data_IF_536439394981
#
_entry.id   IF_536439394981
#
_cell.length_a   1.000
_cell.length_b   1.000
_cell.length_c   1.000
_cell.angle_alpha   90.00
_cell.angle_beta   90.00
_cell.angle_gamma   90.00
#
_symmetry.space_group_name_H-M   'P 1'
#
loop_
_entity.id
_entity.type
_entity.pdbx_description
1 polymer ?
#
# COMPACT_ATOMS: atom_id res chain seq x y z
N UNK A 1 4.78 -1.27 -7.84
CA UNK A 1 5.43 -0.21 -8.85
C UNK A 1 5.90 -0.34 -10.12
N UNK A 2 5.07 0.31 -11.44
CA UNK A 2 5.40 -0.31 -12.56
C UNK A 2 6.39 0.10 -13.50
N UNK A 3 7.07 -0.54 -14.25
CA UNK A 3 7.95 -0.08 -15.14
C UNK A 3 7.87 -0.77 -16.37
N UNK A 4 6.90 -0.06 -17.34
CA UNK A 4 6.92 -0.16 -19.14
C UNK A 4 8.63 0.69 -19.39
N UNK A 5 8.94 -0.13 -20.02
CA UNK A 5 10.51 0.51 -20.51
C UNK A 5 9.94 -0.39 -22.38
N UNK A 6 10.61 0.60 -23.08
CA UNK A 6 10.56 0.67 -24.26
C UNK A 6 11.35 -0.29 -25.36
N UNK A 7 10.98 -1.23 -25.80
CA UNK A 7 11.78 -1.08 -26.91
C UNK A 7 12.87 -0.80 -27.83
N UNK A 8 14.25 -1.36 -27.85
CA UNK A 8 14.49 -1.36 -28.94
C UNK A 8 15.14 -0.49 -30.14
N UNK A 9 16.48 -0.34 -30.39
CA UNK A 9 16.92 -0.84 -31.83
C UNK A 9 17.52 1.10 -32.67
N UNK A 10 19.19 0.83 -32.38
CA UNK A 10 20.43 0.90 -32.85
C UNK A 10 20.05 1.06 -34.17
N UNK A 11 20.71 1.37 -35.41
CA UNK A 11 21.97 2.15 -35.95
C UNK A 11 22.06 2.35 -37.48
N UNK A 12 23.02 2.94 -38.17
CA UNK A 12 23.37 4.35 -38.25
C UNK A 12 23.32 4.88 -39.73
N UNK A 13 24.02 6.08 -39.53
CA UNK A 13 24.41 7.21 -40.98
C UNK A 13 25.07 6.52 -42.41
N UNK A 14 24.40 7.68 -43.16
CA UNK A 14 25.27 7.69 -44.08
C UNK A 14 25.30 9.71 -44.53
N UNK A 15 25.94 10.50 -44.30
CA UNK A 15 26.36 11.78 -44.54
C UNK A 15 27.27 12.00 -46.04
N UNK A 16 26.19 12.76 -47.16
CA UNK A 16 26.91 13.62 -47.79
C UNK A 16 27.44 13.81 -48.90
N UNK A 17 27.37 14.65 -49.93
CA UNK A 17 27.80 15.50 -50.54
C UNK A 17 27.15 14.97 -52.26
N UNK A 18 25.81 16.11 -52.44
CA UNK A 18 25.32 16.68 -53.47
C UNK A 18 24.89 17.86 -52.82
N UNK A 19 25.81 18.44 -52.53
CA UNK A 19 25.38 20.12 -52.08
C UNK A 19 25.36 20.75 -53.75
N UNK A 20 24.56 21.64 -53.63
CA UNK A 20 24.55 22.78 -54.42
C UNK A 20 22.91 22.88 -54.90
N UNK A 21 22.59 22.54 -55.33
CA UNK A 21 21.02 23.20 -56.13
C UNK A 21 20.05 23.56 -55.06
N UNK A 22 19.76 23.16 -53.93
CA UNK A 22 18.28 23.12 -53.22
C UNK A 22 18.21 24.40 -52.77
N UNK A 23 19.53 25.44 -52.37
CA UNK A 23 19.94 26.72 -51.97
C UNK A 23 18.54 27.75 -52.05
N UNK A 24 17.67 28.13 -53.20
CA UNK A 24 17.20 29.05 -54.03
C UNK A 24 15.37 29.00 -53.69
N UNK A 25 15.25 27.86 -53.49
CA UNK A 25 13.79 27.46 -53.51
C UNK A 25 13.05 27.33 -52.13
N UNK A 26 13.75 26.48 -50.91
CA UNK A 26 12.65 26.65 -49.83
C UNK A 26 12.88 27.88 -49.12
N UNK A 27 13.40 28.85 -49.87
CA UNK A 27 13.32 30.15 -48.73
C UNK A 27 11.59 30.69 -49.21
N UNK A 28 11.09 29.84 -49.57
CA UNK A 28 9.56 31.00 -50.15
C UNK A 28 8.64 30.04 -49.73
N UNK A 29 8.63 28.69 -49.88
CA UNK A 29 7.87 27.43 -48.97
C UNK A 29 7.88 27.54 -47.28
N UNK A 30 9.17 28.11 -46.74
CA UNK A 30 9.12 28.10 -45.37
C UNK A 30 8.16 29.32 -44.49
N UNK A 31 7.94 30.73 -45.34
CA UNK A 31 7.40 31.35 -44.98
C UNK A 31 5.97 31.22 -44.67
N UNK A 32 5.21 30.44 -46.08
CA UNK A 32 3.74 30.11 -45.77
C UNK A 32 3.52 28.91 -45.15
N UNK A 33 4.65 28.18 -44.67
CA UNK A 33 4.35 26.78 -43.64
C UNK A 33 4.89 27.65 -42.17
N UNK A 34 5.28 28.88 -41.98
CA UNK A 34 5.41 29.04 -40.54
C UNK A 34 3.94 29.62 -40.02
N UNK A 35 3.17 30.57 -40.76
CA UNK A 35 1.84 31.07 -40.46
C UNK A 35 1.09 29.66 -40.21
N UNK A 36 0.86 28.52 -40.17
CA UNK A 36 0.21 27.22 -40.14
C UNK A 36 0.40 26.63 -38.75
N UNK A 37 1.55 27.04 -38.34
CA UNK A 37 2.07 25.80 -36.92
C UNK A 37 2.05 27.02 -35.99
N UNK A 38 1.47 28.40 -35.86
CA UNK A 38 1.22 29.16 -34.98
C UNK A 38 0.16 29.23 -34.59
N UNK A 39 -1.37 28.09 -34.74
CA UNK A 39 -2.43 27.61 -33.95
C UNK A 39 -2.48 26.37 -33.66
N UNK A 40 -1.37 25.70 -32.72
CA UNK A 40 -2.08 24.76 -32.02
C UNK A 40 -1.14 24.75 -31.12
N UNK A 41 -1.11 25.98 -30.06
CA UNK A 41 -0.90 25.64 -28.73
C UNK A 41 -2.03 26.30 -27.75
N UNK A 42 -2.68 26.04 -27.91
CA UNK A 42 -4.05 25.85 -27.14
C UNK A 42 -4.69 24.55 -25.89
N UNK A 43 -3.27 24.06 -25.74
CA UNK A 43 -3.88 22.96 -24.47
C UNK A 43 -4.00 23.58 -23.46
N UNK A 44 -5.65 23.93 -23.45
CA UNK A 44 -6.24 24.09 -22.58
C UNK A 44 -5.89 23.20 -21.14
N UNK A 45 -5.19 23.27 -20.54
CA UNK A 45 -5.53 23.13 -18.73
C UNK A 45 -6.93 22.85 -18.15
N UNK A 46 -6.88 21.87 -19.43
CA UNK A 46 -8.52 21.39 -18.63
C UNK A 46 -8.72 20.95 -17.13
N UNK A 47 -8.91 22.04 -16.56
CA UNK A 47 -8.84 21.73 -15.33
C UNK A 47 -10.48 21.00 -14.97
N UNK A 48 -9.62 19.81 -14.82
CA UNK A 48 -10.20 18.60 -14.67
C UNK A 48 -11.76 18.74 -13.28
N UNK A 49 -13.39 18.24 -13.64
CA UNK A 49 -13.90 19.28 -12.90
C UNK A 49 -13.89 18.36 -11.99
N UNK A 50 -14.04 19.05 -10.39
CA UNK A 50 -14.65 18.63 -9.06
C UNK A 50 -15.72 17.00 -9.13
N UNK A 51 -15.16 16.07 -8.34
CA UNK A 51 -15.62 14.83 -8.84
C UNK A 51 -17.64 15.06 -8.01
N UNK A 52 -18.41 14.87 -9.11
CA UNK A 52 -19.54 15.25 -8.31
C UNK A 52 -19.86 14.21 -6.94
N UNK A 53 -20.49 14.22 -6.08
CA UNK A 53 -20.76 14.04 -5.32
C UNK A 53 -21.92 12.31 -5.77
N UNK A 54 -22.81 12.25 -6.19
CA UNK A 54 -23.48 10.76 -6.68
C UNK A 54 -22.70 9.71 -7.74
N UNK A 55 -21.93 10.73 -8.25
CA UNK A 55 -20.70 9.67 -8.56
C UNK A 55 -20.11 8.88 -7.47
N UNK A 56 -19.63 9.99 -6.51
CA UNK A 56 -18.62 9.30 -5.63
C UNK A 56 -19.20 8.18 -4.50
N UNK A 57 -20.82 8.66 -4.13
CA UNK A 57 -21.84 8.31 -3.72
C UNK A 57 -21.87 6.24 -4.53
N UNK A 58 -21.86 6.32 -5.54
CA UNK A 58 -22.20 4.81 -6.36
C UNK A 58 -20.43 4.23 -6.67
N UNK A 59 -19.69 4.94 -6.47
CA UNK A 59 -18.23 4.32 -6.51
C UNK A 59 -18.17 3.78 -4.73
N UNK A 60 -18.33 4.52 -3.42
CA UNK A 60 -18.33 4.00 -2.22
C UNK A 60 -19.34 2.61 -2.35
N UNK A 61 -20.25 2.61 -3.10
CA UNK A 61 -21.42 1.29 -2.53
C UNK A 61 -20.80 0.22 -3.47
N UNK A 62 -20.03 0.70 -4.76
CA UNK A 62 -19.54 -0.66 -5.65
C UNK A 62 -18.57 -1.15 -5.04
N UNK A 63 -17.78 -0.42 -4.21
CA UNK A 63 -16.36 -1.22 -3.67
C UNK A 63 -16.79 -1.51 -2.12
N UNK A 64 -18.45 -1.79 -1.55
CA UNK A 64 -18.60 -2.14 -0.60
C UNK A 64 -18.06 -1.05 0.62
N UNK A 65 -17.37 -0.53 0.76
CA UNK A 65 -17.21 0.37 1.86
C UNK A 65 -17.73 0.22 3.35
N UNK A 66 -19.40 0.32 3.23
CA UNK A 66 -19.93 0.01 4.97
C UNK A 66 -19.30 -1.20 5.04
N UNK A 67 -19.54 -2.24 4.13
CA UNK A 67 -19.63 -3.49 4.50
C UNK A 67 -17.94 -3.95 4.93
N UNK A 68 -16.83 -3.07 3.98
CA UNK A 68 -15.70 -3.18 4.65
C UNK A 68 -15.39 -2.32 6.19
N UNK A 69 -15.91 -1.25 6.54
CA UNK A 69 -15.76 -0.99 7.90
C UNK A 69 -16.65 -2.13 8.80
N UNK A 70 -17.87 -2.89 8.38
CA UNK A 70 -18.42 -3.87 9.05
C UNK A 70 -17.45 -4.96 9.65
N UNK A 71 -16.62 -5.46 8.57
CA UNK A 71 -15.91 -6.71 8.64
C UNK A 71 -14.62 -5.94 9.19
N UNK A 72 -14.43 -5.05 9.89
CA UNK A 72 -13.34 -3.97 10.07
C UNK A 72 -13.82 -4.35 11.79
N UNK A 73 -15.08 -3.76 11.98
CA UNK A 73 -15.36 -4.08 13.34
C UNK A 73 -15.76 -5.80 14.23
N UNK A 74 -16.26 -6.31 12.93
CA UNK A 74 -16.26 -7.66 13.49
C UNK A 74 -14.63 -8.54 13.78
N UNK A 75 -13.49 -8.25 13.49
CA UNK A 75 -12.49 -8.28 13.31
C UNK A 75 -11.40 -8.14 14.41
N UNK A 76 -11.86 -6.60 14.73
CA UNK A 76 -11.66 -6.02 15.69
C UNK A 76 -12.44 -6.54 17.12
N UNK A 77 -13.42 -6.93 17.26
CA UNK A 77 -14.15 -7.43 18.36
C UNK A 77 -12.96 -8.01 19.51
N UNK A 78 -12.71 -9.71 19.14
CA UNK A 78 -11.90 -10.39 19.64
C UNK A 78 -10.51 -9.70 20.32
N UNK A 79 -9.52 -8.72 19.57
CA UNK A 79 -8.76 -8.11 19.73
C UNK A 79 -9.11 -7.08 20.94
N UNK A 80 -10.41 -6.35 21.24
CA UNK A 80 -10.88 -5.52 22.34
C UNK A 80 -11.04 -6.58 23.14
N UNK A 81 -11.08 -7.70 23.15
CA UNK A 81 -11.83 -8.66 23.78
C UNK A 81 -10.41 -8.90 24.72
N UNK A 82 -9.13 -9.44 24.03
CA UNK A 82 -8.68 -9.79 24.49
C UNK A 82 -7.18 -8.37 25.48
N UNK A 83 -7.74 -7.40 24.88
CA UNK A 83 -7.27 -6.17 25.47
C UNK A 83 -7.46 -5.81 26.72
N UNK A 84 -9.28 -5.94 26.82
CA UNK A 84 -10.01 -5.68 28.28
C UNK A 84 -9.47 -6.48 29.22
N UNK A 85 -8.92 -8.03 29.09
CA UNK A 85 -8.72 -9.13 29.87
C UNK A 85 -6.99 -8.43 30.33
N UNK A 86 -6.24 -8.24 29.41
CA UNK A 86 -5.33 -7.65 29.93
C UNK A 86 -4.96 -6.06 31.02
N UNK A 87 -6.45 -5.43 30.55
CA UNK A 87 -6.24 -4.49 31.33
C UNK A 87 -6.84 -4.99 32.78
N UNK A 88 -7.66 -5.88 32.77
CA UNK A 88 -8.47 -5.91 34.11
C UNK A 88 -7.39 -6.82 34.62
N UNK A 89 -6.40 -7.88 34.17
CA UNK A 89 -5.28 -8.62 35.12
C UNK A 89 -4.22 -7.54 35.46
N UNK A 90 -3.59 -6.44 34.77
CA UNK A 90 -2.68 -5.51 34.96
C UNK A 90 -3.21 -4.55 36.36
N UNK A 91 -4.61 -4.06 36.19
CA UNK A 91 -5.40 -3.96 37.44
C UNK A 91 -4.87 -4.20 38.69
N UNK A 92 -5.14 -5.59 38.71
CA UNK A 92 -5.60 -6.96 39.49
C UNK A 92 -4.19 -7.34 39.79
N UNK A 93 -2.89 -6.92 39.28
CA UNK A 93 -1.79 -7.70 39.27
C UNK A 93 -1.80 -8.98 39.48
N UNK A 94 -3.02 -9.57 37.93
CA UNK A 94 -2.71 -11.09 38.06
C UNK A 94 -3.02 -11.41 36.81
N UNK A 95 -2.92 -13.33 36.71
CA UNK A 95 -2.56 -13.71 35.64
C UNK A 95 -4.25 -14.47 35.00
N UNK A 96 -4.57 -15.17 36.30
CA UNK A 96 -6.01 -15.47 36.04
C UNK A 96 -7.26 -14.52 36.75
N UNK A 97 -7.91 -14.63 35.96
CA UNK A 97 -9.39 -14.04 36.13
C UNK A 97 -10.34 -14.57 37.22
N UNK A 98 -11.04 -14.56 38.01
CA UNK A 98 -11.86 -15.26 38.68
C UNK A 98 -13.51 -14.55 37.45
N UNK A 99 -14.78 -15.51 37.71
CA UNK A 99 -15.92 -15.32 37.17
C UNK A 99 -15.97 -13.91 36.90
N UNK A 100 -16.26 -13.36 38.16
CA UNK A 100 -16.74 -11.95 38.39
C UNK A 100 -16.07 -11.11 37.81
N UNK A 101 -14.50 -11.50 37.78
CA UNK A 101 -13.68 -10.37 37.26
C UNK A 101 -13.52 -10.29 35.84
N UNK A 102 -14.15 -11.67 35.18
CA UNK A 102 -14.06 -11.75 34.01
C UNK A 102 -15.11 -11.10 32.91
N UNK A 103 -16.24 -11.52 34.15
CA UNK A 103 -17.71 -10.25 33.95
C UNK A 103 -17.43 -8.90 33.99
N UNK A 104 -16.65 -8.21 34.68
CA UNK A 104 -15.68 -6.71 34.26
C UNK A 104 -15.16 -6.89 33.16
N UNK A 105 -14.37 -7.74 32.75
CA UNK A 105 -13.74 -7.36 31.26
C UNK A 105 -14.41 -7.48 30.32
N UNK A 106 -15.52 -8.50 30.02
CA UNK A 106 -16.36 -8.53 29.24
C UNK A 106 -16.97 -7.08 29.03
N UNK A 107 -17.46 -6.59 30.17
CA UNK A 107 -18.32 -5.69 30.03
C UNK A 107 -17.41 -4.43 28.96
N UNK A 108 -16.07 -4.48 29.84
CA UNK A 108 -15.06 -3.28 29.07
C UNK A 108 -14.95 -3.59 28.19
N UNK A 109 -14.28 -4.63 27.59
CA UNK A 109 -14.65 -5.32 25.69
C UNK A 109 -15.93 -4.81 25.05
N UNK A 110 -16.88 -4.51 25.69
CA UNK A 110 -18.40 -4.48 25.31
C UNK A 110 -18.38 -2.44 25.32
N UNK A 111 -17.77 -1.79 25.98
CA UNK A 111 -17.72 -0.89 25.95
C UNK A 111 -16.85 -0.01 25.09
N UNK A 112 -15.88 -0.78 24.89
CA UNK A 112 -14.56 -0.56 23.99
C UNK A 112 -14.87 -0.92 22.42
N UNK A 113 -16.32 -1.66 22.52
CA UNK A 113 -16.50 -2.21 20.98
C UNK A 113 -17.83 -0.87 20.32
N UNK A 114 -18.47 -0.44 21.68
CA UNK A 114 -19.76 0.01 21.77
C UNK A 114 -18.89 1.42 21.14
N UNK A 115 -17.98 2.02 21.69
CA UNK A 115 -16.80 3.39 21.40
C UNK A 115 -16.54 2.78 19.90
N UNK A 116 -16.05 2.09 19.55
CA UNK A 116 -15.73 1.93 18.21
C UNK A 116 -16.58 2.45 17.04
N UNK A 117 -17.75 1.51 17.22
CA UNK A 117 -18.80 1.35 16.58
C UNK A 117 -19.60 2.70 16.14
N UNK A 118 -19.84 3.39 17.32
CA UNK A 118 -19.94 4.66 17.23
C UNK A 118 -19.34 6.05 16.66
N UNK A 119 -17.87 5.14 16.74
CA UNK A 119 -16.81 5.95 16.10
C UNK A 119 -16.90 5.60 14.08
N UNK A 120 -17.06 5.01 13.79
CA UNK A 120 -16.99 3.79 12.72
C UNK A 120 -18.48 3.78 12.07
N UNK A 121 -19.81 5.01 12.74
CA UNK A 121 -20.77 4.54 12.19
C UNK A 121 -21.17 5.57 10.82
N UNK A 122 -21.80 4.08 9.51
CA UNK A 122 -21.25 4.42 8.22
C UNK A 122 -22.16 5.69 7.92
N UNK A 123 -23.33 6.00 8.62
CA UNK A 123 -24.19 7.02 8.16
C UNK A 123 -23.12 8.94 8.35
N UNK A 124 -22.48 8.50 9.12
CA UNK A 124 -21.63 9.77 10.17
C UNK A 124 -20.46 9.85 9.11
N UNK A 125 -19.66 8.62 8.48
CA UNK A 125 -18.57 8.33 7.69
C UNK A 125 -18.99 8.52 6.51
N UNK A 126 -20.01 8.29 5.74
CA UNK A 126 -20.33 8.15 4.48
C UNK A 126 -20.10 10.13 3.73
N UNK A 127 -20.94 10.95 4.47
CA UNK A 127 -21.05 12.15 4.54
C UNK A 127 -19.47 13.14 3.70
N UNK A 128 -18.42 12.81 5.07
CA UNK A 128 -16.99 13.04 4.98
C UNK A 128 -16.32 12.23 4.05
N UNK A 129 -16.76 10.92 4.10
CA UNK A 129 -15.52 10.45 2.55
C UNK A 129 -16.16 10.69 1.12
N UNK A 130 -17.28 11.04 1.01
CA UNK A 130 -17.88 11.64 -0.23
C UNK A 130 -17.33 13.00 -0.35
N UNK A 131 -17.38 14.14 0.98
CA UNK A 131 -16.54 15.48 0.64
C UNK A 131 -14.89 15.12 0.06
N UNK A 132 -14.21 13.97 0.83
CA UNK A 132 -12.78 13.99 1.00
C UNK A 132 -12.39 13.58 -0.61
N UNK A 133 -13.22 12.26 -1.18
CA UNK A 133 -12.62 12.27 -2.44
C UNK A 133 -12.89 13.00 -3.12
N UNK A 134 -14.73 13.73 -3.40
CA UNK A 134 -14.41 15.12 -4.20
C UNK A 134 -13.60 16.28 -4.61
N UNK A 135 -12.96 16.31 -3.36
CA UNK A 135 -11.78 16.88 -2.98
C UNK A 135 -10.69 16.44 -3.80
N UNK A 136 -10.01 15.00 -3.36
CA UNK A 136 -8.82 14.64 -3.96
C UNK A 136 -8.61 14.31 -5.40
N UNK A 137 -10.30 13.69 -6.02
CA UNK A 137 -9.99 13.01 -7.44
C UNK A 137 -11.12 13.88 -8.26
N UNK A 138 -10.71 14.12 -9.50
CA UNK A 138 -11.27 14.52 -10.36
C UNK A 138 -12.55 14.00 -11.06
N UNK A 139 -13.77 14.43 -11.64
CA UNK A 139 -14.94 13.64 -12.07
C UNK A 139 -14.33 12.85 -12.79
N UNK A 140 -13.58 12.70 -13.45
CA UNK A 140 -13.32 11.58 -14.58
C UNK A 140 -12.37 10.55 -14.10
N UNK A 141 -11.79 10.63 -13.01
CA UNK A 141 -10.84 9.90 -12.41
C UNK A 141 -11.56 8.72 -11.34
N UNK A 142 -13.41 9.73 -11.14
CA UNK A 142 -13.94 8.52 -10.05
C UNK A 142 -14.81 8.03 -10.96
N UNK A 143 -14.72 8.44 -11.93
CA UNK A 143 -15.91 8.02 -12.59
C UNK A 143 -15.31 6.55 -13.75
N UNK A 144 -13.66 6.47 -13.45
CA UNK A 144 -12.97 5.65 -14.51
C UNK A 144 -12.97 4.17 -13.38
N UNK A 145 -12.60 5.00 -11.92
CA UNK A 145 -12.76 3.67 -11.10
C UNK A 145 -14.13 3.04 -10.60
N UNK A 146 -15.05 4.09 -10.91
CA UNK A 146 -16.41 3.50 -10.72
C UNK A 146 -16.79 2.30 -12.33
N UNK A 147 -16.55 2.90 -13.50
CA UNK A 147 -16.67 2.20 -14.71
C UNK A 147 -15.81 1.07 -14.34
N UNK A 148 -14.85 1.14 -13.76
CA UNK A 148 -13.92 -0.33 -13.81
C UNK A 148 -14.29 -0.97 -12.38
N UNK A 149 -14.78 -0.80 -11.51
CA UNK A 149 -14.86 -1.40 -9.97
C UNK A 149 -16.59 -2.31 -10.20
N UNK A 150 -17.67 -1.42 -11.40
CA UNK A 150 -18.76 -1.55 -11.34
C UNK A 150 -18.58 -3.30 -12.90
N UNK A 151 -17.84 -3.27 -13.36
CA UNK A 151 -17.45 -4.18 -14.17
C UNK A 151 -17.60 -5.52 -13.70
N UNK A 152 -17.65 -6.43 -14.48
CA UNK A 152 -17.77 -7.74 -13.99
C UNK A 152 -16.30 -8.59 -13.35
N UNK A 153 -15.27 -7.89 -14.65
CA UNK A 153 -13.83 -8.27 -14.38
C UNK A 153 -13.77 -7.18 -12.94
N UNK A 154 -13.74 -6.12 -13.10
CA UNK A 154 -13.27 -5.54 -12.00
C UNK A 154 -13.62 -6.02 -10.54
N UNK A 155 -15.20 -6.32 -10.70
CA UNK A 155 -15.55 -7.04 -9.42
C UNK A 155 -14.77 -8.25 -8.68
N UNK A 156 -14.44 -8.88 -9.49
CA UNK A 156 -13.84 -10.36 -9.92
C UNK A 156 -12.34 -10.30 -9.21
N UNK A 157 -11.66 -8.88 -10.08
CA UNK A 157 -10.38 -8.57 -9.27
C UNK A 157 -10.54 -7.93 -7.84
N UNK A 158 -11.34 -7.66 -7.80
CA UNK A 158 -11.69 -6.90 -5.89
C UNK A 158 -12.01 -8.16 -5.26
N UNK A 159 -12.93 -9.12 -5.36
CA UNK A 159 -12.89 -10.32 -5.05
C UNK A 159 -11.60 -11.19 -4.48
N UNK A 160 -10.97 -11.04 -5.34
CA UNK A 160 -9.80 -11.57 -5.75
C UNK A 160 -8.38 -11.71 -5.10
N UNK A 161 -8.50 -10.16 -4.48
CA UNK A 161 -7.60 -9.65 -3.65
C UNK A 161 -7.22 -9.62 -2.22
N UNK A 162 -7.73 -10.14 -1.78
CA UNK A 162 -7.51 -10.76 -0.07
C UNK A 162 -6.78 -12.22 -0.35
N UNK A 163 -7.41 -13.07 -1.73
CA UNK A 163 -6.85 -14.36 -1.98
C UNK A 163 -5.43 -13.90 -2.20
N UNK A 164 -4.88 -12.70 -3.04
CA UNK A 164 -3.58 -12.49 -3.62
C UNK A 164 -2.70 -12.51 -2.10
N UNK A 165 -3.10 -11.18 -1.48
CA UNK A 165 -2.74 -10.89 -0.16
C UNK A 165 -2.26 -12.33 0.72
N UNK A 166 -3.18 -12.62 0.67
CA UNK A 166 -3.06 -13.84 1.67
C UNK A 166 -2.00 -15.61 1.47
N UNK A 167 -1.97 -15.06 -0.08
CA UNK A 167 -0.94 -16.13 -0.47
C UNK A 167 0.25 -16.09 -0.93
N UNK A 168 0.68 -14.66 -0.74
CA UNK A 168 1.49 -13.89 -1.32
C UNK A 168 2.38 -13.65 0.42
N UNK A 169 1.45 -13.51 1.64
CA UNK A 169 2.35 -13.45 2.75
C UNK A 169 2.60 -15.12 3.23
N UNK A 170 1.95 -16.21 2.91
CA UNK A 170 2.26 -17.30 3.25
C UNK A 170 3.67 -17.88 2.20
N UNK A 171 3.46 -17.55 0.95
CA UNK A 171 4.87 -17.71 0.47
C UNK A 171 6.28 -17.00 1.07
N UNK A 172 5.89 -15.86 1.65
CA UNK A 172 6.91 -14.97 2.53
C UNK A 172 7.38 -15.70 4.12
N UNK A 173 6.06 -15.98 4.36
CA UNK A 173 6.28 -16.95 5.69
C UNK A 173 7.04 -18.38 5.57
N UNK A 174 6.84 -18.93 4.18
CA UNK A 174 7.86 -20.30 4.00
C UNK A 174 8.76 -19.83 3.58
N UNK A 175 9.46 -18.74 2.65
CA UNK A 175 10.70 -18.76 2.77
C UNK A 175 11.40 -17.70 4.07
N UNK A 176 10.58 -17.32 4.97
CA UNK A 176 10.91 -17.00 6.29
C UNK A 176 11.81 -18.37 7.14
N UNK A 177 10.53 -19.44 6.94
CA UNK A 177 10.93 -20.35 7.67
C UNK A 177 12.29 -20.96 7.50
N UNK A 178 12.15 -21.33 6.20
CA UNK A 178 13.48 -22.02 5.50
C UNK A 178 14.56 -21.39 6.02
N UNK A 179 14.87 -19.63 6.00
CA UNK A 179 16.14 -18.61 5.92
C UNK A 179 15.89 -18.81 7.75
N UNK A 180 15.20 -19.11 8.67
CA UNK A 180 15.43 -18.89 9.78
C UNK A 180 15.63 -20.53 10.53
N UNK A 181 15.75 -21.59 9.71
CA UNK A 181 16.24 -23.01 9.54
C UNK A 181 17.26 -22.83 9.29
N UNK A 182 18.03 -22.64 8.19
CA UNK A 182 19.55 -21.97 7.51
C UNK A 182 20.22 -21.24 9.27
N UNK A 183 20.01 -20.75 9.21
CA UNK A 183 20.09 -19.32 10.49
C UNK A 183 20.22 -19.98 11.50
N UNK A 184 19.38 -20.79 12.25
CA UNK A 184 19.48 -21.73 13.38
C UNK A 184 20.43 -22.97 12.90
N UNK A 185 20.96 -23.53 11.98
CA UNK A 185 22.07 -24.29 12.08
C UNK A 185 23.21 -23.91 11.71
N UNK A 186 23.50 -23.45 10.00
CA UNK A 186 24.51 -23.19 9.96
C UNK A 186 25.33 -22.35 10.44
N UNK A 187 24.60 -20.58 10.63
CA UNK A 187 25.17 -19.74 10.83
C UNK A 187 25.37 -19.80 12.38
N UNK A 188 24.48 -19.90 12.93
CA UNK A 188 24.17 -19.84 14.77
C UNK A 188 25.58 -20.98 15.12
N UNK A 189 25.54 -21.99 14.71
CA UNK A 189 26.78 -22.58 14.41
C UNK A 189 27.83 -21.96 14.42
N UNK A 190 28.61 -21.17 13.34
CA UNK A 190 29.43 -20.61 13.16
C UNK A 190 29.68 -19.39 14.29
N UNK A 191 28.32 -18.90 14.68
CA UNK A 191 28.85 -18.08 15.58
C UNK A 191 28.97 -18.61 17.02
N UNK A 192 28.42 -19.52 17.68
CA UNK A 192 28.68 -20.38 18.63
C UNK A 192 30.61 -20.72 18.76
N UNK A 193 30.83 -21.34 17.95
CA UNK A 193 32.19 -21.82 17.65
C UNK A 193 33.18 -20.65 17.44
N UNK A 194 33.01 -19.22 16.76
CA UNK A 194 33.75 -18.17 16.98
C UNK A 194 33.97 -17.90 18.17
N UNK A 195 32.59 -17.74 19.33
CA UNK A 195 32.26 -17.37 20.35
C UNK A 195 33.43 -18.36 21.68
N UNK A 196 33.38 -19.69 20.87
CA UNK A 196 34.32 -20.38 22.03
C UNK A 196 35.77 -20.41 21.48
N UNK A 197 36.07 -19.69 20.55
CA UNK A 197 37.61 -19.64 20.13
C UNK A 197 38.20 -18.39 20.88
N UNK A 198 37.13 -17.17 20.84
CA UNK A 198 37.48 -15.66 21.87
C UNK A 198 37.41 -16.24 22.76
N UNK A 199 36.74 -17.21 23.94
CA UNK A 199 36.92 -17.83 25.23
C UNK A 199 37.96 -17.98 25.69
N UNK A 200 38.54 -19.21 24.66
CA UNK A 200 39.34 -19.82 24.98
C UNK A 200 40.68 -18.95 24.62
N UNK A 201 40.99 -18.03 23.62
CA UNK A 201 41.74 -17.05 23.72
C UNK A 201 42.83 -16.17 24.89
N UNK A 202 40.85 -15.99 25.49
CA UNK A 202 41.07 -14.83 26.37
C UNK A 202 41.61 -16.42 27.58
N UNK A 203 41.42 -16.92 27.81
CA UNK A 203 41.62 -17.83 29.27
C UNK A 203 43.05 -18.56 28.90
N UNK A 204 43.96 -19.13 27.13
CA UNK A 204 45.21 -18.41 27.17
C UNK A 204 46.32 -17.59 27.32
N UNK A 205 45.76 -16.61 27.49
CA UNK A 205 46.35 -15.30 27.62
C UNK A 205 45.72 -14.95 28.85
N UNK A 206 46.52 -15.23 30.00
CA UNK A 206 45.94 -14.51 31.69
C UNK A 206 46.82 -13.49 31.98
N UNK A 207 48.15 -13.16 30.94
CA UNK A 207 49.25 -12.46 31.58
C UNK A 207 49.17 -10.97 30.77
N UNK A 208 48.32 -10.15 31.25
CA UNK A 208 49.15 -8.71 31.57
C UNK A 208 48.15 -7.95 32.97
N UNK A 209 48.72 -7.87 34.15
CA UNK A 209 48.39 -7.55 35.23
C UNK A 209 48.36 -5.73 34.84
N UNK A 210 47.44 -5.34 34.54
CA UNK A 210 47.84 -3.47 34.21
C UNK A 210 48.94 -2.76 36.06
N UNK A 211 49.97 -2.39 35.55
CA UNK A 211 50.57 -1.74 36.71
C UNK A 211 50.79 -0.31 36.90
#
# INVERSE_FOLDING_TARGET
MGAFFIAQQNQPEINSSIKQDTRQENRTMFKKTLCTLLLALGSTTAIAAPAQVETVEKLLVVVQADQTINQVMTELKPQLQLQANQIVQHILERETLSHEQQTVADKLAAQMLKTAQDSMNWDKLKPRMVKMYSTIFSQEEIQAQLDFYSSPVGQSIMQKMPQVIRQSMEITMVDLKENMQNFMGKDMEALMAELMQLQQAKTENPSTPAR
#
